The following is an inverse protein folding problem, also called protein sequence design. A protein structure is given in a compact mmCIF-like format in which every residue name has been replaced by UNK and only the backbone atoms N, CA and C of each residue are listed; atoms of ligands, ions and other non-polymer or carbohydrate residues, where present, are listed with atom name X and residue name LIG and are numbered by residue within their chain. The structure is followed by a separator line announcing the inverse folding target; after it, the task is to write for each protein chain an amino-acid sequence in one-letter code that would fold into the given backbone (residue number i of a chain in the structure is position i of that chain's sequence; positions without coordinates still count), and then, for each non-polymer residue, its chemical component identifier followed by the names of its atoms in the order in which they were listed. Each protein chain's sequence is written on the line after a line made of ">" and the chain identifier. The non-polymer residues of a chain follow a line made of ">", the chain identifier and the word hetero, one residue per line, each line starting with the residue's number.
data_IF_501115907995
#
_entry.id   IF_501115907995
#
_cell.length_a   1.000
_cell.length_b   1.000
_cell.length_c   1.000
_cell.angle_alpha   90.00
_cell.angle_beta   90.00
_cell.angle_gamma   90.00
#
_symmetry.space_group_name_H-M   'P 1'
#
loop_
_entity.id
_entity.type
_entity.pdbx_description
1 polymer ?
#
# COMPACT_ATOMS: atom_id res chain seq x y z
N UNK A 1 11.17 -35.50 -9.99
CA UNK A 1 9.22 -36.29 -9.86
C UNK A 1 8.89 -34.99 -8.97
N UNK A 2 7.04 -34.74 -9.35
CA UNK A 2 6.84 -33.48 -8.95
C UNK A 2 6.53 -33.84 -7.13
N UNK A 3 7.11 -33.14 -6.22
CA UNK A 3 6.99 -33.36 -4.87
C UNK A 3 5.11 -32.73 -4.39
N UNK A 4 4.33 -34.13 -4.30
CA UNK A 4 3.43 -34.19 -3.78
C UNK A 4 2.73 -33.61 -2.61
N UNK A 5 2.65 -32.31 -2.53
CA UNK A 5 2.46 -32.22 -0.76
C UNK A 5 0.94 -32.75 -0.56
N UNK A 6 0.71 -32.62 1.09
CA UNK A 6 -0.78 -32.63 1.21
C UNK A 6 -1.31 -31.36 1.30
N UNK A 7 -3.04 -31.55 1.44
CA UNK A 7 -3.66 -30.07 1.28
C UNK A 7 -3.11 -29.21 3.30
N UNK A 8 -2.35 -30.28 3.82
CA UNK A 8 -2.21 -29.17 5.50
C UNK A 8 -0.76 -28.54 5.04
N UNK A 9 0.02 -29.47 4.40
CA UNK A 9 1.53 -28.61 3.71
C UNK A 9 1.34 -27.45 2.95
N UNK A 10 0.34 -27.91 2.21
CA UNK A 10 0.08 -26.60 1.11
C UNK A 10 -0.51 -25.76 1.77
N UNK A 11 -2.01 -25.29 2.73
CA UNK A 11 -2.03 -24.45 3.62
C UNK A 11 -0.74 -23.87 4.17
N UNK A 12 0.11 -24.53 4.92
CA UNK A 12 1.36 -24.24 5.71
C UNK A 12 2.36 -22.72 4.54
N UNK A 13 2.29 -23.38 3.48
CA UNK A 13 3.57 -23.23 2.93
C UNK A 13 2.81 -21.68 2.10
N UNK A 14 1.60 -21.95 2.21
CA UNK A 14 0.81 -20.61 1.46
C UNK A 14 1.18 -20.01 2.60
N UNK A 15 0.45 -19.96 4.14
CA UNK A 15 0.51 -18.82 5.31
C UNK A 15 2.08 -18.76 5.16
N UNK A 16 3.21 -19.43 4.98
CA UNK A 16 4.81 -19.17 5.09
C UNK A 16 4.94 -18.36 4.11
N UNK A 17 4.66 -18.18 2.69
CA UNK A 17 5.22 -17.60 1.28
C UNK A 17 3.72 -15.63 1.86
N UNK A 18 2.67 -15.71 2.26
CA UNK A 18 2.02 -14.61 3.02
C UNK A 18 2.61 -14.01 3.71
N UNK A 19 3.03 -14.50 5.12
CA UNK A 19 4.27 -13.65 6.47
C UNK A 19 5.26 -13.00 5.74
N UNK A 20 5.97 -13.83 4.35
CA UNK A 20 7.29 -13.77 3.70
C UNK A 20 7.04 -12.41 3.08
N UNK A 21 5.85 -12.27 2.37
CA UNK A 21 5.09 -11.20 1.57
C UNK A 21 4.60 -9.95 2.93
N UNK A 22 4.75 -9.95 3.59
CA UNK A 22 4.00 -8.96 4.52
C UNK A 22 5.41 -8.21 4.82
N UNK A 23 6.32 -9.12 5.02
CA UNK A 23 7.89 -8.81 6.26
C UNK A 23 8.31 -8.10 5.13
N UNK A 24 8.21 -8.45 3.96
CA UNK A 24 9.03 -8.17 2.67
C UNK A 24 8.52 -6.58 2.64
N UNK A 25 6.94 -6.05 2.50
CA UNK A 25 6.42 -5.10 2.26
C UNK A 25 6.80 -3.73 3.39
N UNK A 26 6.71 -4.34 4.67
CA UNK A 26 6.90 -4.08 5.93
C UNK A 26 8.28 -3.47 5.70
N UNK A 27 9.27 -3.91 5.90
CA UNK A 27 10.72 -3.72 5.54
C UNK A 27 11.22 -2.52 4.27
N UNK A 28 10.32 -2.66 3.42
CA UNK A 28 10.45 -1.85 2.68
C UNK A 28 10.27 -0.42 2.84
N UNK A 29 8.83 -0.27 3.21
CA UNK A 29 8.14 0.54 4.23
C UNK A 29 9.11 1.61 5.51
N UNK A 30 9.75 0.65 6.28
CA UNK A 30 10.25 1.16 7.17
C UNK A 30 11.96 1.29 6.59
N UNK A 31 12.76 1.23 5.97
CA UNK A 31 13.82 1.43 5.21
C UNK A 31 13.82 2.48 4.31
N UNK A 32 12.38 3.28 3.71
CA UNK A 32 11.68 4.54 3.16
C UNK A 32 11.82 5.29 4.36
N UNK A 33 10.52 5.27 5.41
CA UNK A 33 10.33 5.83 6.60
C UNK A 33 11.53 6.29 7.54
N UNK A 34 12.25 5.44 7.96
CA UNK A 34 13.54 5.86 8.80
C UNK A 34 14.62 6.18 8.20
N UNK A 35 15.11 6.48 6.80
CA UNK A 35 16.23 6.78 6.05
C UNK A 35 17.29 6.04 6.40
N UNK A 36 17.04 4.75 6.66
CA UNK A 36 18.32 4.05 7.27
C UNK A 36 19.39 3.64 5.97
N UNK A 37 20.52 3.38 6.80
CA UNK A 37 21.09 3.38 5.87
C UNK A 37 20.95 2.20 5.29
N UNK A 38 21.75 2.31 4.02
CA UNK A 38 21.59 1.22 2.95
C UNK A 38 22.42 0.02 3.73
N UNK A 39 23.36 -0.43 4.64
CA UNK A 39 24.03 -1.14 4.87
C UNK A 39 23.27 -2.30 6.55
N UNK A 40 22.36 -1.23 7.25
CA UNK A 40 21.30 -1.54 7.78
C UNK A 40 20.13 -2.39 7.15
N UNK A 41 19.87 -1.78 6.27
CA UNK A 41 18.51 -2.17 5.63
C UNK A 41 18.97 -3.55 5.15
N UNK A 42 19.96 -3.29 3.94
CA UNK A 42 20.45 -4.98 3.68
C UNK A 42 20.50 -5.60 4.41
N UNK A 43 20.73 -5.48 6.05
CA UNK A 43 21.13 -6.33 7.28
C UNK A 43 19.26 -7.02 7.64
N UNK A 44 18.76 -5.79 7.97
CA UNK A 44 17.07 -6.31 8.09
C UNK A 44 16.66 -7.30 7.46
N UNK A 45 16.67 -6.68 5.98
CA UNK A 45 16.28 -7.75 5.00
C UNK A 45 16.46 -8.67 5.31
N UNK A 46 17.80 -9.19 5.16
CA UNK A 46 18.48 -10.39 4.64
C UNK A 46 18.11 -11.45 5.97
N UNK A 47 17.95 -10.69 7.31
CA UNK A 47 17.73 -11.63 8.66
C UNK A 47 16.15 -11.63 8.37
N UNK A 48 15.18 -11.02 8.52
CA UNK A 48 14.27 -10.92 7.98
C UNK A 48 13.51 -12.06 7.35
N UNK A 49 14.21 -12.01 5.96
CA UNK A 49 13.76 -13.46 5.39
C UNK A 49 14.36 -14.50 5.92
N UNK A 50 14.94 -14.86 6.33
CA UNK A 50 15.45 -16.43 7.30
C UNK A 50 14.91 -15.87 8.21
N UNK A 51 14.33 -15.29 9.26
CA UNK A 51 14.11 -15.56 10.52
C UNK A 51 11.86 -16.09 10.29
N UNK A 52 11.80 -15.25 9.16
CA UNK A 52 10.73 -15.85 8.81
C UNK A 52 10.22 -17.26 8.51
N UNK A 53 11.00 -17.91 8.29
CA UNK A 53 11.00 -19.48 8.13
C UNK A 53 11.14 -20.07 9.66
N UNK A 54 11.37 -19.33 10.40
CA UNK A 54 11.36 -19.78 12.01
C UNK A 54 10.19 -18.65 12.54
N UNK A 55 8.86 -18.66 12.12
CA UNK A 55 7.59 -17.91 12.46
C UNK A 55 8.24 -16.08 13.65
N UNK A 56 9.24 -15.74 13.35
CA UNK A 56 9.79 -14.58 13.76
C UNK A 56 9.41 -13.71 12.69
N UNK A 57 8.36 -12.72 13.18
CA UNK A 57 7.92 -11.43 12.59
C UNK A 57 8.96 -10.30 11.78
N UNK A 58 8.58 -9.57 10.69
CA UNK A 58 9.46 -8.37 10.82
C UNK A 58 9.53 -7.32 11.78
N UNK A 59 8.85 -7.49 12.36
CA UNK A 59 8.56 -6.58 13.67
C UNK A 59 9.56 -6.47 14.85
N UNK A 60 9.46 -7.99 15.42
CA UNK A 60 10.51 -8.86 16.09
C UNK A 60 11.79 -8.82 15.82
N UNK A 61 12.12 -8.89 14.37
CA UNK A 61 13.55 -8.85 14.14
C UNK A 61 14.28 -7.45 14.06
N UNK A 62 13.25 -6.57 13.71
CA UNK A 62 13.65 -4.96 13.56
C UNK A 62 14.33 -4.74 15.24
N UNK A 63 12.89 -4.95 15.61
CA UNK A 63 13.40 -4.77 17.70
C UNK A 63 14.68 -5.11 17.90
N UNK A 64 14.87 -6.41 17.31
CA UNK A 64 16.41 -6.92 17.90
C UNK A 64 17.84 -6.76 17.52
N UNK A 65 17.31 -5.53 16.86
CA UNK A 65 18.71 -4.78 15.73
C UNK A 65 18.48 -3.17 16.34
N UNK A 66 17.32 -2.94 16.73
CA UNK A 66 17.86 -1.53 17.01
C UNK A 66 17.94 -1.59 18.91
N UNK A 67 18.50 -0.43 18.74
CA UNK A 67 18.66 0.13 20.25
C UNK A 67 17.25 0.32 20.87
N UNK A 68 17.64 1.32 22.43
CA UNK A 68 16.44 1.71 23.43
C UNK A 68 15.62 2.52 22.88
N UNK A 69 16.33 3.61 22.42
CA UNK A 69 15.88 5.07 21.83
C UNK A 69 15.16 4.75 20.58
N UNK A 70 16.14 3.81 19.70
CA UNK A 70 15.04 3.71 18.26
C UNK A 70 13.98 2.76 18.76
N UNK A 71 14.13 1.49 19.64
CA UNK A 71 12.57 0.63 20.12
C UNK A 71 11.53 1.87 20.32
N UNK A 72 11.91 2.90 21.20
CA UNK A 72 10.57 3.44 21.73
C UNK A 72 10.05 4.16 20.89
N UNK A 73 10.99 4.83 19.51
CA UNK A 73 10.32 5.52 18.49
C UNK A 73 9.67 4.47 17.69
N UNK A 74 10.25 3.25 17.22
CA UNK A 74 9.21 2.30 16.46
C UNK A 74 7.77 1.75 16.63
N UNK A 75 7.97 1.77 18.17
CA UNK A 75 7.12 1.50 19.28
C UNK A 75 5.52 2.50 18.73
N UNK A 76 6.41 3.59 19.27
CA UNK A 76 5.08 4.59 18.64
C UNK A 76 4.51 5.12 16.69
N UNK A 77 5.65 4.66 16.23
CA UNK A 77 5.29 4.75 15.04
C UNK A 77 4.60 3.08 14.72
N UNK A 78 4.47 1.91 14.85
CA UNK A 78 4.19 1.06 14.80
C UNK A 78 2.49 0.94 15.36
N UNK A 79 2.17 1.87 16.46
CA UNK A 79 0.98 1.88 16.62
C UNK A 79 0.18 3.24 16.38
N UNK A 80 1.19 3.88 16.22
CA UNK A 80 0.15 5.05 15.30
C UNK A 80 -0.21 4.71 14.13
N UNK A 81 0.13 4.06 13.28
CA UNK A 81 -0.10 3.73 12.01
C UNK A 81 -0.79 1.82 11.68
N UNK A 82 -0.74 1.18 12.69
CA UNK A 82 -1.43 -0.57 12.78
C UNK A 82 -0.90 -1.37 12.18
N UNK A 83 0.74 -0.89 11.94
CA UNK A 83 1.41 -2.08 10.85
C UNK A 83 1.44 -2.78 10.84
N UNK A 84 0.26 -3.65 11.80
CA UNK A 84 0.33 -5.48 12.05
C UNK A 84 -0.63 -5.69 10.91
N UNK A 85 -1.31 -4.34 10.62
CA UNK A 85 -2.40 -4.83 9.57
C UNK A 85 -2.28 -4.29 7.98
N UNK A 86 -0.86 -4.92 7.09
CA UNK A 86 -0.59 -4.42 6.15
C UNK A 86 -1.43 -5.55 5.13
N UNK A 87 -2.31 -5.12 4.48
CA UNK A 87 -3.09 -6.59 3.56
C UNK A 87 -2.12 -6.56 2.33
N UNK A 88 -2.24 -7.78 1.59
CA UNK A 88 -2.05 -7.99 0.20
C UNK A 88 -3.43 -7.58 -0.58
N UNK A 89 -3.54 -6.77 -1.20
CA UNK A 89 -4.74 -6.21 -1.85
C UNK A 89 -4.50 -7.10 -3.24
N UNK A 90 -5.77 -7.52 -4.04
CA UNK A 90 -5.92 -8.19 -5.42
C UNK A 90 -5.96 -7.05 -6.27
N UNK A 91 -4.89 -6.72 -7.17
CA UNK A 91 -4.89 -5.98 -8.19
C UNK A 91 -5.87 -5.36 -9.25
N UNK A 92 -6.71 -6.57 -9.50
CA UNK A 92 -7.78 -6.87 -10.33
C UNK A 92 -8.85 -5.99 -9.78
N UNK A 93 -9.32 -6.22 -8.61
CA UNK A 93 -9.96 -5.48 -7.93
C UNK A 93 -10.10 -3.82 -8.20
N UNK A 94 -8.95 -3.44 -8.36
CA UNK A 94 -8.67 -1.65 -8.71
C UNK A 94 -8.35 -1.89 -10.15
N UNK A 95 -7.89 -2.72 -11.31
CA UNK A 95 -7.79 -2.60 -12.75
C UNK A 95 -9.20 -2.53 -13.52
N UNK A 96 -9.80 -3.50 -12.60
CA UNK A 96 -11.29 -4.29 -13.35
C UNK A 96 -12.40 -3.21 -13.29
N UNK A 97 -11.87 -2.19 -12.29
CA UNK A 97 -12.58 -0.69 -12.16
C UNK A 97 -12.92 0.03 -13.22
N UNK A 98 -14.05 0.67 -13.58
CA UNK A 98 -14.74 0.75 -14.84
C UNK A 98 -13.95 2.30 -15.38
N UNK A 99 -13.31 2.92 -14.30
CA UNK A 99 -12.93 4.41 -14.62
C UNK A 99 -11.66 3.70 -15.72
N UNK A 100 -10.51 2.62 -15.31
CA UNK A 100 -9.29 1.99 -16.10
C UNK A 100 -9.56 1.24 -16.97
N UNK A 101 -10.83 0.50 -16.93
CA UNK A 101 -10.90 0.21 -18.43
C UNK A 101 -11.35 1.26 -19.72
N UNK A 102 -12.13 2.47 -18.94
CA UNK A 102 -12.52 3.46 -19.88
C UNK A 102 -11.99 4.41 -20.87
N UNK A 103 -11.64 4.75 -19.53
CA UNK A 103 -10.35 5.95 -19.40
C UNK A 103 -8.83 5.73 -19.67
N UNK A 104 -8.45 6.38 -20.53
CA UNK A 104 -7.10 6.42 -21.58
C UNK A 104 -6.82 7.56 -21.58
N UNK A 105 -6.54 9.04 -20.63
CA UNK A 105 -6.05 9.89 -21.27
C UNK A 105 -4.55 9.97 -21.51
N UNK A 106 -3.83 10.68 -22.60
CA UNK A 106 -2.83 11.12 -23.29
C UNK A 106 -1.95 11.56 -21.96
N UNK A 107 -1.30 11.01 -21.67
CA UNK A 107 0.26 11.98 -21.01
C UNK A 107 0.35 13.39 -21.36
N UNK A 108 0.18 14.10 -21.05
CA UNK A 108 0.46 15.46 -21.17
C UNK A 108 1.41 16.27 -20.43
N UNK A 109 2.25 17.49 -20.96
CA UNK A 109 2.55 18.19 -19.71
C UNK A 109 2.35 19.79 -20.63
N UNK A 110 2.09 20.65 -20.18
CA UNK A 110 1.90 22.05 -20.11
C UNK A 110 2.43 22.92 -19.02
N UNK A 111 3.57 24.01 -19.47
CA UNK A 111 4.51 24.28 -18.57
C UNK A 111 4.82 23.96 -17.73
N UNK A 112 4.34 23.99 -16.10
CA UNK A 112 4.43 22.84 -14.56
C UNK A 112 3.18 21.96 -14.65
N UNK A 113 2.42 21.97 -15.06
CA UNK A 113 1.34 21.01 -15.25
C UNK A 113 1.76 19.56 -15.93
N UNK A 114 1.96 18.51 -15.24
CA UNK A 114 1.84 17.31 -16.07
C UNK A 114 0.78 16.51 -16.09
N UNK A 115 0.18 15.73 -16.67
CA UNK A 115 -0.40 14.48 -16.79
C UNK A 115 -0.05 13.37 -17.24
N UNK A 116 0.09 12.67 -16.33
CA UNK A 116 1.46 11.46 -16.56
C UNK A 116 0.77 9.70 -15.50
N UNK A 117 0.65 8.79 -16.03
CA UNK A 117 1.10 7.76 -15.26
C UNK A 117 1.84 7.64 -14.35
N UNK A 118 1.93 7.23 -12.98
CA UNK A 118 2.85 6.60 -12.18
C UNK A 118 2.23 5.11 -11.76
N UNK A 119 3.35 4.98 -10.77
CA UNK A 119 3.23 3.44 -10.17
C UNK A 119 3.67 2.96 -8.77
N UNK A 120 2.83 1.99 -8.39
CA UNK A 120 2.99 1.71 -7.32
C UNK A 120 3.87 0.71 -7.53
N UNK A 121 4.83 0.42 -7.02
CA UNK A 121 6.24 -0.94 -7.40
C UNK A 121 5.43 -2.28 -6.54
N UNK A 122 6.03 -3.46 -6.92
CA UNK A 122 5.90 -4.64 -6.18
C UNK A 122 6.37 -4.59 -5.08
N UNK A 123 5.22 -4.95 -3.73
CA UNK A 123 5.79 -4.81 -2.26
C UNK A 123 6.02 -3.54 -1.96
N UNK A 124 5.53 -2.31 -2.59
CA UNK A 124 5.62 -0.99 -2.10
C UNK A 124 4.59 -0.83 -1.22
N UNK A 125 4.26 -0.46 0.15
CA UNK A 125 3.03 0.05 0.68
C UNK A 125 2.66 1.16 0.41
N UNK A 126 1.46 1.02 0.62
CA UNK A 126 0.64 2.73 0.42
C UNK A 126 -0.72 2.87 1.37
N UNK A 127 -1.27 3.76 1.53
CA UNK A 127 -2.37 3.96 1.71
C UNK A 127 -3.76 3.58 0.88
N UNK A 128 -3.96 2.47 1.32
CA UNK A 128 -5.72 2.27 0.16
C UNK A 128 -6.80 2.77 1.20
N UNK A 129 -7.18 2.69 2.36
CA UNK A 129 -8.52 3.63 2.94
C UNK A 129 -7.98 4.18 3.79
N UNK A 130 -8.26 5.61 4.07
CA UNK A 130 -9.07 5.84 5.39
C UNK A 130 -10.19 5.99 5.59
N UNK A 131 -10.39 6.08 7.06
CA UNK A 131 -11.49 5.65 7.69
C UNK A 131 -11.60 6.81 8.72
N UNK A 132 -12.69 7.36 9.28
CA UNK A 132 -12.92 7.69 10.38
C UNK A 132 -13.80 7.47 11.49
N UNK A 133 -13.41 7.36 12.51
CA UNK A 133 -14.18 6.56 13.71
C UNK A 133 -14.92 7.87 14.02
N UNK A 134 -15.44 7.94 13.88
CA UNK A 134 -16.76 9.40 14.18
C UNK A 134 -17.19 8.99 15.87
N UNK A 135 -16.89 8.03 16.68
CA UNK A 135 -17.26 7.97 18.06
C UNK A 135 -15.95 8.51 18.82
N UNK A 136 -14.66 8.53 18.49
CA UNK A 136 -13.65 9.04 19.30
C UNK A 136 -12.90 10.06 17.99
N UNK A 137 -13.32 10.26 16.93
CA UNK A 137 -12.43 11.37 16.35
C UNK A 137 -11.07 10.77 15.47
N UNK A 138 -11.29 9.73 15.67
CA UNK A 138 -9.53 8.83 15.49
C UNK A 138 -9.84 8.47 13.75
N UNK A 139 -8.60 8.87 13.03
CA UNK A 139 -8.77 8.69 11.60
C UNK A 139 -7.95 7.50 11.76
N UNK A 140 -8.56 6.43 10.83
CA UNK A 140 -7.38 4.98 11.11
C UNK A 140 -7.13 5.01 9.53
N UNK A 141 -5.75 5.28 8.91
CA UNK A 141 -5.27 5.15 7.78
C UNK A 141 -5.01 3.24 7.71
N UNK A 142 -5.46 2.85 6.52
CA UNK A 142 -5.59 1.25 5.99
C UNK A 142 -3.93 0.76 5.13
N UNK A 143 -2.85 0.71 5.65
CA UNK A 143 -2.60 0.01 4.37
C UNK A 143 -2.14 -0.67 3.83
N UNK A 144 -1.69 -1.03 2.74
CA UNK A 144 -1.85 -2.44 1.67
C UNK A 144 -1.19 -2.43 0.67
N UNK A 145 -0.56 -2.86 0.07
CA UNK A 145 0.49 -3.22 -0.84
C UNK A 145 0.16 -4.29 -2.54
N UNK A 146 0.43 -4.38 -2.98
CA UNK A 146 0.09 -4.88 -4.25
C UNK A 146 1.37 -5.74 -4.78
N UNK A 147 1.38 -7.26 -5.11
CA UNK A 147 2.56 -8.16 -5.84
C UNK A 147 3.25 -7.59 -7.13
N UNK A 148 2.62 -7.10 -7.55
CA UNK A 148 2.56 -6.59 -9.19
C UNK A 148 2.46 -5.19 -9.50
N UNK A 149 3.22 -4.79 -10.31
CA UNK A 149 3.57 -3.09 -10.63
C UNK A 149 1.87 -2.77 -10.50
N UNK A 150 1.26 -1.45 -10.19
CA UNK A 150 0.15 -0.79 -10.08
C UNK A 150 0.31 0.49 -10.89
N UNK A 151 -0.30 0.64 -11.93
CA UNK A 151 -0.34 2.18 -12.61
C UNK A 151 -1.62 2.79 -12.47
N UNK A 152 -1.30 4.04 -11.94
CA UNK A 152 -2.28 4.94 -11.28
C UNK A 152 -2.25 6.28 -12.31
N UNK A 153 -3.20 7.33 -12.62
CA UNK A 153 -3.06 8.43 -13.91
C UNK A 153 -3.03 9.58 -12.17
N UNK A 154 -2.16 10.64 -12.61
CA UNK A 154 -1.82 11.50 -11.46
C UNK A 154 -1.73 12.70 -12.48
N UNK A 155 -2.20 13.78 -11.92
CA UNK A 155 -1.34 15.30 -12.14
C UNK A 155 -0.86 15.84 -11.59
N UNK A 156 -0.01 16.15 -11.94
CA UNK A 156 1.76 17.04 -11.24
C UNK A 156 1.71 18.24 -11.65
N UNK A 157 2.10 19.25 -10.57
CA UNK A 157 2.61 20.60 -10.62
C UNK A 157 3.57 20.68 -9.89
N UNK A 158 4.87 21.36 -11.15
CA UNK A 158 6.14 21.15 -10.30
C UNK A 158 6.94 19.75 -9.59
N UNK A 159 6.47 19.05 -10.39
CA UNK A 159 6.44 17.33 -10.02
C UNK A 159 6.44 16.83 -8.60
N UNK A 160 5.29 18.21 -7.83
CA UNK A 160 4.43 17.41 -6.79
C UNK A 160 2.96 16.83 -7.12
N UNK A 161 2.81 16.05 -6.96
CA UNK A 161 1.09 15.16 -7.41
C UNK A 161 0.01 16.11 -6.56
N UNK A 162 -0.60 16.50 -7.32
CA UNK A 162 -1.86 17.54 -6.80
C UNK A 162 -3.21 16.88 -6.94
N UNK A 163 -3.21 15.76 -7.98
CA UNK A 163 -4.03 14.83 -7.95
C UNK A 163 -3.77 13.52 -8.55
N UNK A 164 -4.56 12.49 -8.00
CA UNK A 164 -4.20 11.10 -8.51
C UNK A 164 -5.69 10.28 -8.28
N UNK A 165 -5.68 9.02 -8.94
CA UNK A 165 -6.60 8.01 -8.87
C UNK A 165 -6.07 6.74 -8.61
N UNK A 166 -6.07 6.80 -7.38
CA UNK A 166 -4.79 6.08 -6.62
C UNK A 166 -6.03 4.94 -6.03
N UNK A 167 -5.91 3.68 -5.31
CA UNK A 167 -6.57 2.44 -4.69
C UNK A 167 -7.11 3.31 -3.39
N UNK A 168 -6.95 4.34 -2.80
CA UNK A 168 -6.99 4.94 -1.92
C UNK A 168 -8.56 5.89 -2.06
N UNK A 169 -8.37 6.89 -3.24
CA UNK A 169 -9.70 7.54 -4.22
C UNK A 169 -10.36 6.61 -4.36
N UNK A 170 -10.45 5.29 -4.84
CA UNK A 170 -11.08 4.57 -5.24
C UNK A 170 -11.92 3.56 -4.32
N UNK A 171 -11.50 3.78 -3.31
CA UNK A 171 -12.06 3.17 -2.13
C UNK A 171 -12.99 4.02 -1.07
N UNK A 172 -12.15 5.60 -1.08
CA UNK A 172 -12.93 6.76 -0.39
C UNK A 172 -13.93 6.98 -1.59
N UNK A 173 -14.42 7.04 -2.78
CA UNK A 173 -15.02 7.26 -3.62
C UNK A 173 -16.32 6.10 -3.84
N UNK A 174 -16.00 4.70 -3.33
CA UNK A 174 -17.51 3.69 -3.27
C UNK A 174 -18.38 4.11 -2.66
N UNK A 175 -18.39 4.91 -1.47
CA UNK A 175 -20.13 4.92 -1.24
C UNK A 175 -20.65 6.38 -1.74
N UNK A 176 -19.80 7.34 -1.90
CA UNK A 176 -20.53 8.72 -2.59
C UNK A 176 -21.34 8.19 -4.01
N UNK A 177 -20.23 7.32 -4.87
CA UNK A 177 -20.93 6.95 -6.01
C UNK A 177 -22.21 5.74 -5.91
N UNK A 178 -22.29 4.97 -4.64
CA UNK A 178 -23.01 4.16 -4.59
C UNK A 178 -24.27 4.88 -3.98
N UNK A 179 -24.25 5.66 -3.41
CA UNK A 179 -25.42 6.68 -2.70
C UNK A 179 -26.20 7.59 -3.86
N UNK A 180 -25.00 7.83 -4.82
CA UNK A 180 -25.77 8.76 -6.15
C UNK A 180 -26.91 7.88 -6.69
N UNK A 181 -27.54 8.73 -6.93
CA UNK A 181 -28.87 8.45 -7.36
C UNK A 181 -29.99 9.59 -8.39
N UNK A 182 -30.41 9.38 -9.19
CA UNK A 182 -31.50 10.73 -9.53
C UNK A 182 -30.61 11.35 -10.51
N UNK A 183 -30.75 12.92 -9.89
CA UNK A 183 -30.94 14.07 -10.59
C UNK A 183 -28.99 14.73 -9.46
N UNK A 184 -27.99 14.35 -9.87
CA UNK A 184 -26.84 14.57 -8.85
C UNK A 184 -25.80 15.83 -9.87
N UNK A 185 -25.33 16.77 -9.03
CA UNK A 185 -24.37 17.54 -9.24
C UNK A 185 -23.13 17.35 -9.00
N UNK A 186 -22.57 17.61 -9.73
CA UNK A 186 -20.88 17.33 -8.82
C UNK A 186 -20.30 19.02 -9.21
N UNK A 187 -19.12 19.53 -8.71
CA UNK A 187 -18.60 20.57 -8.39
C UNK A 187 -17.06 20.12 -8.80
N UNK A 188 -16.29 20.53 -9.86
CA UNK A 188 -15.22 20.29 -10.48
C UNK A 188 -14.93 18.93 -10.64
N UNK A 189 -14.56 18.36 -11.83
CA UNK A 189 -14.82 17.30 -12.96
C UNK A 189 -13.52 16.71 -12.00
N UNK A 190 -12.24 16.79 -11.82
CA UNK A 190 -10.82 16.64 -11.37
C UNK A 190 -10.39 15.77 -12.26
N UNK A 191 -9.95 14.39 -11.77
CA UNK A 191 -9.76 13.60 -12.93
C UNK A 191 -10.57 12.66 -13.54
N UNK A 192 -12.47 13.17 -13.70
CA UNK A 192 -13.03 12.23 -13.92
C UNK A 192 -13.74 10.57 -13.29
N UNK A 193 -13.18 10.73 -11.77
CA UNK A 193 -13.26 9.37 -11.62
C UNK A 193 -14.45 9.21 -10.90
N UNK A 194 -15.15 10.01 -10.14
CA UNK A 194 -16.70 10.56 -9.38
C UNK A 194 -17.82 10.60 -10.77
N UNK A 195 -18.13 11.53 -11.36
CA UNK A 195 -18.56 11.15 -12.69
C UNK A 195 -18.87 10.09 -13.63
#
# INVERSE_FOLDING_TARGET
>A
MPIKLSKSDYKKLETIFENQDNNISLSNFYIDMIDLSKSIANKVQKETINKTINGKTFIDTTLDLLDVEDREWFDSIKDSHKLENIKSLDINDYKNNAYYKNIKPKQTKNSNWELKYLNYKPYEVFVYKDTINFENNIEQTCLGYFKEKFYYLAVLQDNTIWMSVTPNEIETMKEPIDEAHGNVITYGLGLGYFP
#
